data_IF_400943251238
#
_entry.id   IF_400943251238
#
_cell.length_a   1.000
_cell.length_b   1.000
_cell.length_c   1.000
_cell.angle_alpha   90.00
_cell.angle_beta   90.00
_cell.angle_gamma   90.00
#
_symmetry.space_group_name_H-M   'P 1'
#
loop_
_entity.id
_entity.type
_entity.pdbx_description
1 polymer ?
#
# COMPACT_ATOMS: atom_id res chain seq x y z
N UNK A 1 -4.18 -19.86 25.49
CA UNK A 1 -3.57 -18.12 25.48
C UNK A 1 -4.51 -17.83 24.43
N UNK A 2 -5.61 -16.75 24.75
CA UNK A 2 -5.60 -15.85 23.65
C UNK A 2 -4.98 -14.62 23.08
N UNK A 3 -4.65 -14.96 22.17
CA UNK A 3 -4.05 -14.38 21.26
C UNK A 3 -3.88 -12.54 21.61
N UNK A 4 -3.47 -11.47 22.32
CA UNK A 4 -3.90 -10.83 22.33
C UNK A 4 -3.33 -9.81 21.00
N UNK A 5 -4.45 -9.41 20.68
CA UNK A 5 -4.53 -8.59 19.13
C UNK A 5 -3.48 -7.24 19.29
N UNK A 6 -2.47 -7.18 18.96
CA UNK A 6 -2.08 -5.91 18.81
C UNK A 6 -3.05 -4.38 18.15
N UNK A 7 -3.97 -3.82 18.79
CA UNK A 7 -4.89 -2.76 18.52
C UNK A 7 -4.34 -1.67 17.85
N UNK A 8 -3.16 -1.28 18.62
CA UNK A 8 -2.41 -0.22 17.23
C UNK A 8 -1.84 -0.34 16.10
N UNK A 9 -1.50 -1.43 15.89
CA UNK A 9 -1.26 -1.95 14.62
C UNK A 9 -1.97 -1.64 12.98
N UNK A 10 -3.39 -2.42 14.54
CA UNK A 10 -4.21 -2.09 13.42
C UNK A 10 -5.03 -1.00 13.21
N UNK A 11 -5.02 0.26 14.20
CA UNK A 11 -4.89 1.45 13.78
C UNK A 11 -4.24 2.32 13.06
N UNK A 12 -2.88 1.97 12.75
CA UNK A 12 -1.87 2.27 11.91
C UNK A 12 -2.22 1.96 10.29
N UNK A 13 -3.06 0.34 10.43
CA UNK A 13 -3.19 -0.30 9.16
C UNK A 13 -4.76 1.21 8.70
N UNK A 14 -5.30 1.17 8.99
CA UNK A 14 -6.45 1.77 9.43
C UNK A 14 -6.39 3.37 8.82
N UNK A 15 -5.17 4.16 9.15
CA UNK A 15 -4.94 5.26 9.53
C UNK A 15 -4.06 5.35 7.73
N UNK A 16 -3.40 4.47 7.33
CA UNK A 16 -2.85 4.10 6.22
C UNK A 16 -4.14 4.08 4.83
N UNK A 17 -5.03 3.09 4.97
CA UNK A 17 -5.93 3.15 4.27
C UNK A 17 -6.80 4.38 4.05
N UNK A 18 -7.03 5.26 5.26
CA UNK A 18 -8.10 6.37 5.43
C UNK A 18 -6.98 7.51 4.19
N UNK A 19 -5.09 8.01 4.44
CA UNK A 19 -4.78 8.75 3.83
C UNK A 19 -4.54 8.71 2.66
N UNK A 20 -4.90 7.17 2.06
CA UNK A 20 -4.31 6.98 1.14
C UNK A 20 -6.00 7.51 -0.10
N UNK A 21 -7.19 7.14 0.82
CA UNK A 21 -8.61 7.42 0.45
C UNK A 21 -8.44 8.96 0.75
N UNK A 22 -7.66 9.55 1.05
CA UNK A 22 -8.10 10.98 1.39
C UNK A 22 -6.96 11.73 0.11
N UNK A 23 -5.92 11.52 -0.26
CA UNK A 23 -5.45 11.84 -1.52
C UNK A 23 -6.06 11.65 -2.60
N UNK A 24 -6.45 10.11 -2.77
CA UNK A 24 -7.36 10.50 -3.94
C UNK A 24 -8.72 10.84 -4.65
N UNK A 25 -9.31 11.19 -3.17
CA UNK A 25 -10.48 11.97 -2.77
C UNK A 25 -10.21 13.59 -3.24
N UNK A 26 -8.86 13.75 -3.09
CA UNK A 26 -9.08 15.47 -2.94
C UNK A 26 -8.19 15.36 -4.23
N UNK A 27 -7.58 14.77 -5.08
CA UNK A 27 -7.56 14.89 -6.90
C UNK A 27 -8.87 14.92 -6.78
N UNK A 28 -9.77 14.01 -6.93
CA UNK A 28 -11.02 14.05 -7.36
C UNK A 28 -11.90 15.61 -7.41
N UNK A 29 -11.99 16.29 -6.13
CA UNK A 29 -12.79 17.51 -5.78
C UNK A 29 -11.96 18.51 -6.26
N UNK A 30 -10.51 18.32 -6.39
CA UNK A 30 -9.76 19.36 -7.12
C UNK A 30 -8.80 20.18 -5.63
N UNK A 31 -8.70 19.75 -4.55
CA UNK A 31 -7.74 19.72 -3.75
C UNK A 31 -6.22 20.23 -3.79
N UNK A 32 -6.13 19.15 -4.87
CA UNK A 32 -4.37 18.95 -5.61
C UNK A 32 -3.60 18.50 -4.26
N UNK A 33 -2.63 19.66 -3.78
CA UNK A 33 -1.43 19.47 -2.91
C UNK A 33 -1.70 19.52 -1.73
N UNK A 34 -2.90 19.92 -1.17
CA UNK A 34 -3.60 20.69 0.32
C UNK A 34 -4.04 18.77 0.43
N UNK A 35 -4.29 17.37 -0.30
CA UNK A 35 -4.20 16.14 0.30
C UNK A 35 -2.62 15.16 -0.55
N UNK A 36 -2.31 15.51 -0.95
CA UNK A 36 -0.96 15.01 -1.05
C UNK A 36 -0.12 14.04 -0.25
N UNK A 37 -0.20 14.79 1.07
CA UNK A 37 0.19 14.25 2.16
C UNK A 37 -0.15 12.94 2.18
N UNK A 38 -1.39 12.50 1.86
CA UNK A 38 -2.53 10.77 2.20
C UNK A 38 -1.20 10.28 0.78
N UNK A 39 -0.54 10.26 -0.09
CA UNK A 39 -0.05 9.42 -0.81
C UNK A 39 1.55 8.59 0.19
N UNK A 40 1.44 9.26 1.35
CA UNK A 40 2.41 9.02 2.32
C UNK A 40 1.77 7.54 3.23
N UNK A 41 0.52 7.48 2.73
CA UNK A 41 -0.01 6.16 3.47
C UNK A 41 0.16 4.53 3.11
N UNK A 42 0.85 4.63 1.71
CA UNK A 42 1.33 3.55 0.99
C UNK A 42 2.92 3.32 1.62
N UNK A 43 3.74 4.21 2.12
CA UNK A 43 4.76 3.64 2.79
C UNK A 43 4.19 3.34 3.76
N UNK A 44 3.84 3.98 4.91
CA UNK A 44 3.08 3.16 6.08
C UNK A 44 2.49 1.30 6.06
N UNK A 45 1.98 1.62 5.26
CA UNK A 45 1.84 0.11 4.74
C UNK A 45 2.63 -0.71 4.49
N UNK A 46 3.81 -0.02 3.71
CA UNK A 46 5.28 -0.99 3.09
C UNK A 46 6.00 -1.26 4.57
N UNK A 47 6.13 -0.33 5.32
CA UNK A 47 7.00 -0.38 6.80
C UNK A 47 6.16 -1.10 8.30
N UNK A 48 4.67 -1.47 7.89
CA UNK A 48 3.53 -2.05 8.98
C UNK A 48 3.98 -3.85 8.12
N UNK A 49 3.74 -3.78 7.06
CA UNK A 49 4.26 -4.99 6.11
C UNK A 49 5.47 -5.78 6.71
N UNK A 50 6.71 -4.69 6.53
CA UNK A 50 7.75 -5.20 7.05
C UNK A 50 7.88 -6.32 8.31
N UNK A 51 7.25 -5.28 9.05
CA UNK A 51 7.21 -5.35 10.78
C UNK A 51 6.16 -6.54 10.28
N UNK A 52 5.05 -6.74 10.03
CA UNK A 52 4.50 -7.98 10.13
C UNK A 52 4.48 -9.46 9.38
N UNK A 53 5.57 -9.25 8.77
CA UNK A 53 6.33 -10.64 7.85
C UNK A 53 7.34 -11.12 8.58
N UNK A 54 8.12 -9.92 9.44
CA UNK A 54 9.08 -10.72 10.64
C UNK A 54 9.04 -11.04 11.70
N UNK A 55 7.57 -10.99 12.06
CA UNK A 55 7.19 -11.14 13.12
C UNK A 55 6.37 -12.69 13.05
N UNK A 56 5.47 -13.01 11.30
CA UNK A 56 4.79 -13.96 11.06
C UNK A 56 6.18 -15.02 11.13
N UNK A 57 7.36 -14.49 10.44
CA UNK A 57 8.60 -15.08 10.08
C UNK A 57 9.30 -15.64 11.42
N UNK A 58 9.27 -15.19 12.54
CA UNK A 58 9.94 -15.57 13.83
C UNK A 58 8.93 -16.43 14.45
N UNK A 59 7.96 -16.50 14.08
CA UNK A 59 6.89 -17.58 14.38
C UNK A 59 6.70 -19.03 13.66
N UNK A 60 7.00 -18.71 12.29
CA UNK A 60 6.72 -19.96 11.58
C UNK A 60 7.77 -19.22 10.09
N UNK A 61 8.91 -20.14 10.35
CA UNK A 61 10.28 -19.61 9.69
C UNK A 61 10.16 -20.12 8.12
N UNK A 62 8.66 -20.98 8.14
CA UNK A 62 9.01 -22.11 7.15
C UNK A 62 8.27 -21.32 5.82
N UNK A 63 8.71 -21.26 4.69
CA UNK A 63 8.85 -19.97 3.60
C UNK A 63 7.40 -20.63 3.04
N UNK A 64 7.10 -21.54 2.55
CA UNK A 64 5.96 -22.48 2.26
C UNK A 64 4.52 -22.00 2.87
N UNK A 65 4.55 -22.18 4.16
CA UNK A 65 3.30 -22.05 5.16
C UNK A 65 2.91 -20.43 5.16
N UNK A 66 4.33 -19.83 5.03
CA UNK A 66 4.24 -18.67 4.79
C UNK A 66 3.47 -17.95 3.45
N UNK A 67 4.48 -18.42 2.56
CA UNK A 67 3.36 -17.83 1.25
C UNK A 67 2.08 -18.46 0.83
N UNK A 68 1.31 -19.05 1.21
CA UNK A 68 0.30 -19.88 1.65
C UNK A 68 -1.02 -19.47 2.23
N UNK A 69 -0.72 -18.57 3.68
CA UNK A 69 -1.32 -17.45 4.30
C UNK A 69 -1.60 -16.29 3.31
N UNK A 70 -0.25 -15.67 2.99
CA UNK A 70 -0.33 -14.34 1.71
C UNK A 70 -0.86 -14.69 0.85
N UNK A 71 -0.86 -15.45 0.19
CA UNK A 71 -2.04 -15.83 -1.38
C UNK A 71 -3.23 -15.93 -0.91
N UNK A 72 -3.86 -17.09 0.30
CA UNK A 72 -4.90 -17.11 0.13
C UNK A 72 -5.84 -15.26 0.85
N UNK A 73 -4.94 -14.22 1.55
CA UNK A 73 -5.60 -13.43 2.21
C UNK A 73 -5.66 -12.15 1.07
N UNK A 74 -4.56 -12.35 -0.22
CA UNK A 74 -4.20 -11.02 -0.71
C UNK A 74 -4.93 -11.54 -2.21
N UNK A 75 -4.45 -12.58 -2.51
CA UNK A 75 -4.81 -12.63 -4.13
C UNK A 75 -6.67 -12.99 -3.99
N UNK A 76 -7.21 -13.32 -3.66
CA UNK A 76 -8.42 -13.24 -4.39
C UNK A 76 -9.43 -11.84 -4.20
N UNK A 77 -9.01 -10.96 -3.14
CA UNK A 77 -9.64 -9.99 -3.21
C UNK A 77 -8.94 -8.47 -4.33
N UNK A 78 -8.13 -9.02 -4.66
CA UNK A 78 -6.69 -8.51 -6.06
C UNK A 78 -7.72 -8.78 -6.68
N UNK A 79 -7.88 -10.01 -7.35
CA UNK A 79 -8.33 -10.43 -8.90
C UNK A 79 -9.85 -10.45 -8.83
N UNK A 80 -10.30 -10.11 -7.71
CA UNK A 80 -12.02 -9.48 -7.53
C UNK A 80 -11.74 -7.88 -8.20
N UNK A 81 -10.95 -7.07 -7.60
CA UNK A 81 -10.68 -5.77 -8.18
C UNK A 81 -10.58 -5.70 -9.15
N UNK A 82 -9.58 -6.41 -9.71
CA UNK A 82 -9.05 -6.54 -10.91
C UNK A 82 -10.03 -6.96 -12.31
N UNK A 83 -10.61 -8.03 -11.86
CA UNK A 83 -11.95 -8.54 -12.52
C UNK A 83 -12.96 -7.22 -12.68
N UNK A 84 -13.34 -6.76 -11.72
CA UNK A 84 -14.47 -5.73 -11.52
C UNK A 84 -13.76 -4.12 -12.23
N UNK A 85 -12.83 -4.17 -12.02
CA UNK A 85 -11.83 -3.03 -12.67
C UNK A 85 -12.14 -3.10 -14.50
N UNK A 86 -11.83 -4.46 -14.37
CA UNK A 86 -12.17 -4.69 -16.12
C UNK A 86 -13.05 -4.54 -16.90
N UNK A 87 -14.23 -5.11 -16.45
CA UNK A 87 -15.45 -4.90 -16.71
C UNK A 87 -15.83 -3.29 -16.49
N UNK A 88 -15.80 -2.72 -15.53
CA UNK A 88 -16.03 -1.18 -15.11
C UNK A 88 -15.33 -0.68 -16.89
N UNK A 89 -14.04 -0.77 -16.92
CA UNK A 89 -13.84 -0.08 -18.15
C UNK A 89 -14.48 -0.43 -19.43
N UNK A 90 -14.48 -1.75 -19.25
CA UNK A 90 -15.51 -2.44 -20.56
C UNK A 90 -16.84 -1.84 -21.05
N UNK A 91 -17.54 -1.92 -19.95
CA UNK A 91 -18.84 -1.12 -19.87
C UNK A 91 -18.52 0.71 -20.58
N UNK A 92 -17.69 0.95 -19.44
CA UNK A 92 -17.65 2.35 -19.93
C UNK A 92 -16.87 2.84 -21.34
N UNK A 93 -16.15 2.17 -22.12
CA UNK A 93 -15.41 2.34 -23.02
C UNK A 93 -16.50 2.38 -23.90
N UNK A 94 -17.00 0.90 -24.11
CA UNK A 94 -18.37 0.21 -25.09
C UNK A 94 -19.26 1.99 -25.51
N UNK A 95 -19.64 1.87 -23.85
CA UNK A 95 -20.72 2.88 -24.04
C UNK A 95 -20.50 4.49 -24.63
N UNK A 96 -19.00 4.86 -24.44
CA UNK A 96 -18.58 6.22 -25.11
C UNK A 96 -18.52 5.48 -26.69
N UNK A 97 -18.72 4.32 -27.18
CA UNK A 97 -18.78 4.19 -28.82
C UNK A 97 -17.12 3.77 -29.27
N UNK A 98 -16.39 2.97 -28.23
CA UNK A 98 -15.00 2.60 -28.58
C UNK A 98 -15.39 1.14 -29.04
N UNK A 99 -15.28 1.05 -30.13
CA UNK A 99 -15.24 0.25 -30.61
C UNK A 99 -14.40 -1.78 -30.13
N UNK A 100 -15.19 -2.51 -30.23
CA UNK A 100 -14.86 -3.87 -29.69
C UNK A 100 -12.76 -4.45 -29.86
N UNK A 101 -12.94 -4.02 -31.15
CA UNK A 101 -11.21 -4.27 -31.71
C UNK A 101 -9.92 -3.32 -31.11
N UNK A 102 -10.52 -1.69 -30.92
CA UNK A 102 -9.61 -0.74 -30.04
C UNK A 102 -9.64 -1.47 -28.42
N UNK A 103 -11.39 -1.30 -28.03
CA UNK A 103 -10.76 -1.68 -26.81
C UNK A 103 -9.87 -3.17 -26.33
N UNK A 104 -10.14 -4.45 -26.98
CA UNK A 104 -9.90 -6.04 -26.77
C UNK A 104 -8.61 -5.80 -27.11
N UNK A 105 -8.15 -4.96 -28.54
CA UNK A 105 -6.82 -5.12 -29.37
C UNK A 105 -5.77 -5.39 -28.39
N UNK A 106 -4.61 -5.44 -28.96
CA UNK A 106 -3.42 -5.28 -28.12
C UNK A 106 -2.99 -4.01 -27.19
N UNK A 107 -3.22 -2.75 -28.01
CA UNK A 107 -2.94 -1.79 -27.25
C UNK A 107 -4.20 -1.06 -26.77
N UNK A 108 -5.67 -1.94 -26.27
CA UNK A 108 -6.66 -1.43 -25.48
C UNK A 108 -6.06 -1.51 -24.37
N UNK A 109 -7.24 -0.71 -23.52
CA UNK A 109 -7.36 -0.72 -21.92
C UNK A 109 -7.66 -1.78 -21.55
N UNK A 110 -8.71 -3.05 -22.33
CA UNK A 110 -8.99 -4.14 -22.21
C UNK A 110 -8.65 -5.53 -22.65
N UNK A 111 -7.25 -4.98 -23.37
CA UNK A 111 -6.33 -6.34 -24.21
C UNK A 111 -5.72 -6.75 -23.59
N UNK A 112 -4.95 -7.99 -23.99
CA UNK A 112 -4.14 -8.88 -23.53
C UNK A 112 -3.23 -8.44 -22.46
N UNK A 113 -2.63 -6.99 -22.57
CA UNK A 113 -1.92 -6.27 -21.72
C UNK A 113 -2.33 -6.00 -20.36
N UNK A 114 -3.38 -6.13 -20.32
CA UNK A 114 -4.14 -6.70 -18.97
C UNK A 114 -3.61 -7.85 -18.17
N UNK A 115 -3.60 -8.57 -18.52
CA UNK A 115 -2.78 -9.94 -17.80
C UNK A 115 -1.58 -9.72 -16.99
N UNK A 116 -0.51 -8.95 -17.13
CA UNK A 116 0.29 -8.56 -16.63
C UNK A 116 -0.19 -8.29 -14.70
N UNK A 117 -0.82 -7.42 -15.17
CA UNK A 117 -1.65 -7.15 -13.72
C UNK A 117 -1.91 -8.41 -12.53
N UNK A 118 -2.74 -9.43 -13.43
CA UNK A 118 -2.66 -11.11 -12.41
C UNK A 118 -1.42 -11.47 -11.80
N UNK A 119 -0.41 -11.59 -12.90
CA UNK A 119 0.67 -11.83 -12.09
C UNK A 119 1.28 -11.48 -11.70
N UNK A 120 1.29 -10.06 -11.15
CA UNK A 120 2.07 -8.67 -10.33
C UNK A 120 3.35 -7.80 -11.13
N UNK A 121 3.54 -8.15 -12.50
CA UNK A 121 4.17 -7.65 -13.88
C UNK A 121 4.46 -6.52 -14.33
N UNK A 122 2.83 -5.44 -13.30
CA UNK A 122 2.42 -4.27 -14.34
C UNK A 122 3.73 -3.08 -13.91
N UNK A 123 4.69 -3.42 -12.54
CA UNK A 123 5.75 -2.37 -12.21
C UNK A 123 7.03 -3.15 -12.76
N UNK A 124 7.20 -4.05 -13.54
CA UNK A 124 8.04 -4.15 -14.34
C UNK A 124 8.73 -3.63 -15.12
N UNK A 125 7.96 -3.93 -16.18
CA UNK A 125 8.02 -3.31 -17.77
C UNK A 125 6.83 -2.23 -17.57
N UNK A 126 7.72 -0.74 -18.21
CA UNK A 126 6.55 0.32 -18.27
C UNK A 126 5.60 -0.35 -20.02
N UNK A 127 4.55 0.69 -19.85
CA UNK A 127 3.62 0.71 -20.88
C UNK A 127 2.87 1.93 -20.83
N UNK A 128 2.79 2.03 -22.32
CA UNK A 128 1.42 3.41 -22.67
C UNK A 128 0.10 3.46 -21.94
N UNK A 129 -0.58 2.42 -21.55
CA UNK A 129 -1.80 2.20 -20.58
C UNK A 129 -1.91 2.24 -19.40
N UNK A 130 0.03 1.74 -18.41
CA UNK A 130 -0.25 1.57 -17.19
C UNK A 130 -0.52 2.32 -16.26
N UNK A 131 -0.71 3.69 -16.41
CA UNK A 131 -1.65 4.43 -15.47
C UNK A 131 -3.05 4.32 -15.69
N UNK A 132 -3.99 3.84 -16.80
CA UNK A 132 -5.40 3.72 -17.03
C UNK A 132 -5.07 2.59 -16.33
N UNK A 133 -5.07 1.36 -16.60
CA UNK A 133 -5.23 0.07 -16.09
C UNK A 133 -4.78 0.36 -14.57
N UNK A 134 -3.87 0.95 -14.28
CA UNK A 134 -3.19 1.17 -12.29
C UNK A 134 -4.86 1.61 -11.34
N UNK A 135 -5.54 1.64 -11.92
CA UNK A 135 -6.36 2.06 -10.90
C UNK A 135 -6.94 2.99 -9.79
N UNK A 136 -6.58 4.34 -10.82
CA UNK A 136 -6.31 5.04 -10.62
C UNK A 136 -4.94 5.64 -9.68
N UNK A 137 -3.92 4.40 -10.32
CA UNK A 137 -2.34 4.68 -9.36
C UNK A 137 -2.34 3.82 -8.08
N UNK A 138 -3.38 2.64 -7.67
CA UNK A 138 -3.57 2.24 -6.64
C UNK A 138 -2.44 1.17 -6.66
N UNK A 139 -2.89 0.39 -8.06
CA UNK A 139 -2.10 -1.06 -8.42
C UNK A 139 -0.92 -1.49 -7.94
N UNK A 140 0.01 -0.51 -8.78
CA UNK A 140 0.93 -0.25 -8.97
C UNK A 140 1.90 -1.21 -7.02
N UNK A 141 1.51 -0.75 -6.07
CA UNK A 141 1.59 -1.35 -4.81
C UNK A 141 1.57 -2.81 -4.78
N UNK A 142 0.64 -3.33 -4.93
CA UNK A 142 0.43 -4.99 -5.60
C UNK A 142 1.52 -5.77 -5.70
N UNK A 143 2.19 -4.99 -7.05
CA UNK A 143 3.70 -5.66 -7.45
C UNK A 143 4.78 -5.10 -6.33
N UNK A 144 4.86 -4.25 -5.57
CA UNK A 144 5.63 -4.08 -4.56
C UNK A 144 5.45 -5.30 -3.65
N UNK A 145 4.21 -5.27 -3.14
CA UNK A 145 4.19 -6.21 -1.81
C UNK A 145 4.14 -7.57 -2.37
N UNK A 146 4.08 -7.94 -3.73
CA UNK A 146 4.11 -9.61 -4.19
C UNK A 146 5.39 -9.76 -4.16
N UNK A 147 6.44 -8.67 -4.65
CA UNK A 147 7.92 -8.97 -4.62
C UNK A 147 8.53 -8.63 -2.87
N UNK A 148 7.91 -8.07 -2.51
CA UNK A 148 8.51 -8.32 -0.96
C UNK A 148 7.60 -9.28 -0.29
N UNK A 149 6.66 -9.61 -0.35
CA UNK A 149 6.56 -11.18 0.19
C UNK A 149 7.53 -11.96 -0.34
N UNK A 150 7.61 -12.10 -1.96
CA UNK A 150 8.47 -13.29 -2.18
C UNK A 150 10.42 -13.29 -1.44
N UNK A 151 10.40 -12.10 -1.25
CA UNK A 151 11.81 -12.32 -0.41
C UNK A 151 11.93 -12.48 0.67
N UNK A 152 10.52 -12.20 1.24
CA UNK A 152 10.33 -11.99 2.83
C UNK A 152 11.10 -13.09 3.27
N UNK A 153 11.32 -14.35 3.11
CA UNK A 153 11.82 -15.32 3.78
C UNK A 153 13.60 -15.25 4.09
N UNK A 154 14.20 -14.55 2.65
CA UNK A 154 15.88 -14.78 2.71
C UNK A 154 15.64 -13.03 3.17
N UNK A 155 14.96 -12.35 3.18
CA UNK A 155 15.40 -10.84 3.98
C UNK A 155 15.15 -11.05 5.28
N UNK A 156 14.59 -11.95 5.97
CA UNK A 156 14.58 -12.33 7.26
C UNK A 156 15.38 -13.07 8.01
N UNK A 157 15.95 -13.57 6.96
CA UNK A 157 17.26 -14.73 7.47
C UNK A 157 18.47 -13.47 7.60
N UNK A 158 18.60 -12.34 6.96
CA UNK A 158 19.54 -11.59 6.83
C UNK A 158 19.53 -10.36 7.67
N UNK A 159 17.87 -9.87 8.16
CA UNK A 159 17.07 -9.09 9.48
C UNK A 159 17.39 -9.85 10.65
N UNK A 160 17.57 -11.19 10.67
CA UNK A 160 16.94 -11.75 12.23
C UNK A 160 17.81 -10.96 13.26
N UNK A 161 19.09 -10.75 12.89
CA UNK A 161 19.63 -9.59 14.32
C UNK A 161 19.58 -8.49 13.76
N UNK A 162 19.29 -7.21 14.67
CA UNK A 162 19.16 -5.57 14.68
C UNK A 162 20.16 -5.03 13.93
N UNK A 163 21.30 -5.50 13.82
CA UNK A 163 22.49 -4.69 12.93
C UNK A 163 22.63 -4.94 11.86
N UNK A 164 22.17 -6.59 11.66
CA UNK A 164 22.21 -7.12 9.93
C UNK A 164 21.34 -6.24 9.22
N UNK A 165 19.99 -5.93 10.09
CA UNK A 165 18.75 -5.65 9.26
C UNK A 165 19.47 -3.74 9.24
N UNK A 166 19.63 -3.26 10.17
CA UNK A 166 20.28 -2.18 10.13
C UNK A 166 21.09 -1.46 8.87
N UNK A 167 22.25 -2.36 8.71
CA UNK A 167 23.16 -2.60 7.39
C UNK A 167 22.54 -2.96 5.98
N UNK A 168 21.54 -3.80 5.97
CA UNK A 168 20.81 -4.02 5.01
C UNK A 168 19.93 -2.74 4.56
N UNK A 169 19.48 -1.77 5.50
CA UNK A 169 18.64 -0.74 5.55
C UNK A 169 19.69 0.12 4.53
N UNK A 170 20.69 0.34 5.74
CA UNK A 170 22.00 1.85 5.19
C UNK A 170 22.23 1.42 4.01
N UNK A 171 22.63 0.20 2.98
CA UNK A 171 23.19 -0.38 2.13
C UNK A 171 21.63 -0.26 1.17
N UNK A 172 20.89 -0.38 1.10
CA UNK A 172 19.32 0.28 0.30
C UNK A 172 19.36 1.71 0.17
N UNK A 173 19.36 2.46 1.38
CA UNK A 173 19.74 3.63 1.17
C UNK A 173 20.52 4.44 0.74
N UNK A 174 21.70 4.03 0.66
CA UNK A 174 23.22 4.46 -0.20
C UNK A 174 23.21 3.94 -1.30
N UNK A 175 22.35 3.14 -1.67
CA UNK A 175 22.25 2.33 -3.59
C UNK A 175 21.19 2.82 -3.88
N UNK A 176 19.91 3.47 -3.80
CA UNK A 176 18.74 3.83 -4.19
C UNK A 176 19.02 4.90 -4.94
N UNK A 177 19.47 5.97 -5.01
CA UNK A 177 19.37 6.83 -6.53
C UNK A 177 20.26 6.06 -7.28
N UNK A 178 21.32 5.39 -7.40
CA UNK A 178 22.28 4.58 -8.46
C UNK A 178 21.20 3.73 -9.33
N UNK A 179 20.78 2.99 -8.55
CA UNK A 179 19.69 2.07 -8.93
C UNK A 179 18.67 2.91 -9.69
N UNK A 180 18.19 3.95 -8.56
CA UNK A 180 16.84 4.65 -9.98
C UNK A 180 17.46 4.98 -11.23
N UNK A 181 18.69 5.47 -10.93
CA UNK A 181 19.00 6.52 -12.44
C UNK A 181 19.51 5.48 -13.24
N UNK A 182 19.91 4.22 -13.17
CA UNK A 182 20.22 2.77 -14.36
C UNK A 182 18.56 2.12 -14.64
N UNK A 183 17.93 2.40 -13.71
CA UNK A 183 16.32 1.98 -14.32
C UNK A 183 15.69 2.95 -15.40
N UNK A 184 15.88 4.50 -14.71
CA UNK A 184 15.51 5.36 -15.36
C UNK A 184 16.22 5.61 -17.16
N UNK A 185 16.87 5.19 -17.12
CA UNK A 185 18.77 4.99 -18.21
C UNK A 185 18.28 3.91 -18.91
N UNK A 186 17.98 2.70 -18.53
CA UNK A 186 17.25 1.65 -19.43
C UNK A 186 16.04 1.72 -19.62
N UNK A 187 15.59 2.88 -19.52
CA UNK A 187 14.05 3.06 -20.08
C UNK A 187 13.65 3.89 -21.22
N UNK A 188 15.06 5.00 -21.23
CA UNK A 188 14.89 5.98 -22.01
C UNK A 188 14.61 5.60 -23.37
N UNK A 189 14.47 4.59 -23.45
CA UNK A 189 14.16 4.00 -25.04
C UNK A 189 12.56 3.89 -25.28
N UNK A 190 11.98 3.98 -23.83
CA UNK A 190 10.26 3.75 -24.36
C UNK A 190 9.64 5.13 -24.71
N UNK A 191 8.14 5.33 -25.51
CA UNK A 191 8.00 6.21 -25.65
C UNK A 191 8.11 7.33 -24.44
N UNK A 192 8.26 8.82 -24.75
CA UNK A 192 8.49 10.08 -23.92
C UNK A 192 6.70 10.35 -23.23
N UNK A 193 5.34 9.37 -23.25
CA UNK A 193 4.16 9.66 -22.64
C UNK A 193 4.50 8.63 -21.53
N UNK A 194 5.37 7.64 -21.33
CA UNK A 194 5.37 7.02 -20.44
C UNK A 194 5.99 8.12 -18.63
N UNK A 195 5.46 8.32 -17.52
CA UNK A 195 6.08 8.96 -16.85
C UNK A 195 7.26 8.33 -16.29
N UNK A 196 8.63 7.82 -17.25
CA UNK A 196 9.68 7.50 -16.77
C UNK A 196 9.88 7.39 -15.01
N UNK A 197 10.37 8.81 -14.56
CA UNK A 197 11.07 8.58 -13.38
C UNK A 197 9.77 8.64 -12.23
N UNK A 198 8.14 8.59 -12.46
CA UNK A 198 7.64 8.40 -11.94
C UNK A 198 6.99 6.82 -11.56
N UNK A 199 7.24 5.89 -12.92
CA UNK A 199 7.67 4.64 -12.89
C UNK A 199 8.43 4.26 -11.77
N UNK A 200 9.74 4.70 -12.66
CA UNK A 200 10.80 3.87 -11.86
C UNK A 200 10.65 4.26 -10.36
N UNK A 201 10.26 5.23 -9.95
CA UNK A 201 9.96 5.61 -8.13
C UNK A 201 8.84 4.77 -7.88
N UNK A 202 8.26 4.09 -8.64
CA UNK A 202 7.13 3.01 -7.89
C UNK A 202 7.68 1.76 -8.12
N UNK A 203 8.41 1.27 -8.85
CA UNK A 203 9.06 -0.37 -9.25
C UNK A 203 9.21 -1.01 -7.84
N UNK A 204 9.42 -2.16 -7.72
CA UNK A 204 9.02 -2.82 -6.36
C UNK A 204 10.83 -2.78 -5.69
N UNK A 205 11.53 -2.48 -6.35
CA UNK A 205 12.92 -2.61 -5.92
C UNK A 205 13.25 -1.21 -5.55
N UNK A 206 12.95 -0.14 -6.32
CA UNK A 206 12.86 1.21 -5.55
C UNK A 206 12.35 1.74 -4.18
N UNK A 207 11.06 0.86 -4.00
CA UNK A 207 10.13 0.72 -2.59
C UNK A 207 10.70 -0.19 -1.09
N UNK A 208 11.49 -1.63 -1.73
CA UNK A 208 11.80 -2.25 -1.09
C UNK A 208 12.31 -1.94 0.47
N UNK A 209 13.08 -0.47 0.49
CA UNK A 209 13.36 -0.40 1.79
C UNK A 209 12.56 0.43 2.52
N UNK A 210 11.14 0.46 2.59
CA UNK A 210 10.25 1.06 2.90
C UNK A 210 10.02 -0.33 3.79
N UNK A 211 10.00 -1.53 3.20
CA UNK A 211 9.36 -3.01 3.87
C UNK A 211 10.59 -3.25 4.76
N UNK A 212 12.19 -3.08 4.12
CA UNK A 212 13.10 -3.60 5.02
C UNK A 212 12.99 -2.52 6.50
N UNK A 213 12.59 -1.31 6.50
CA UNK A 213 12.42 -0.42 7.86
C UNK A 213 11.08 -1.19 8.52
N UNK A 214 10.16 -1.24 8.19
CA UNK A 214 9.43 -2.73 9.52
C UNK A 214 9.77 -4.23 9.58
N UNK A 215 11.35 -4.52 9.05
CA UNK A 215 11.31 -5.68 9.14
C UNK A 215 12.91 -5.40 10.67
N UNK A 216 13.56 -4.38 10.26
CA UNK A 216 14.20 -3.53 11.08
C UNK A 216 13.72 -3.00 12.70
N UNK A 217 12.70 -2.44 12.32
CA UNK A 217 12.19 -2.55 14.04
C UNK A 217 11.13 -3.54 14.49
N UNK A 218 11.25 -4.84 13.84
CA UNK A 218 10.84 -5.75 13.85
C UNK A 218 12.12 -6.42 15.63
N UNK A 219 13.43 -6.44 14.64
CA UNK A 219 14.68 -6.85 14.94
C UNK A 219 14.75 -6.21 16.22
N UNK A 220 14.63 -4.58 16.30
CA UNK A 220 15.10 -3.54 17.32
C UNK A 220 14.12 -4.08 18.34
N UNK A 221 12.53 -4.15 18.09
CA UNK A 221 11.80 -4.46 19.62
C UNK A 221 12.19 -5.61 19.76
N UNK A 222 12.88 -6.85 19.16
CA UNK A 222 12.87 -8.21 19.48
C UNK A 222 14.32 -8.29 20.62
N UNK A 223 15.11 -6.98 20.20
CA UNK A 223 16.63 -7.09 20.67
C UNK A 223 16.52 -6.11 22.00
N UNK A 224 15.77 -5.41 22.42
CA UNK A 224 15.23 -4.28 23.08
C UNK A 224 16.19 -3.03 22.74
N UNK A 225 16.13 -2.86 21.47
CA UNK A 225 16.89 -1.72 20.90
C UNK A 225 16.40 -0.80 20.28
N UNK A 226 14.90 -0.87 20.52
CA UNK A 226 13.45 -0.15 19.99
C UNK A 226 14.22 1.46 20.10
N UNK A 227 14.37 1.85 21.37
CA UNK A 227 14.86 3.22 21.91
C UNK A 227 16.35 4.00 20.51
N UNK A 228 17.33 2.99 20.40
CA UNK A 228 18.34 3.36 19.57
C UNK A 228 17.73 3.28 18.28
N UNK A 229 16.98 2.43 17.62
CA UNK A 229 16.09 2.44 16.11
C UNK A 229 15.27 3.69 15.97
N UNK A 230 14.84 4.21 16.93
CA UNK A 230 14.14 5.05 16.91
C UNK A 230 14.96 6.44 16.75
N UNK A 231 15.69 6.52 17.82
CA UNK A 231 16.33 7.59 17.58
C UNK A 231 17.49 7.65 16.27
N UNK A 232 17.94 6.83 15.65
CA UNK A 232 18.35 6.35 14.31
C UNK A 232 17.07 6.93 13.31
N UNK A 233 16.44 6.87 13.42
CA UNK A 233 15.46 7.50 12.07
C UNK A 233 15.31 8.61 12.47
N UNK A 234 15.24 9.10 14.01
CA UNK A 234 15.04 10.35 13.64
C UNK A 234 16.14 11.22 13.41
N UNK A 235 17.50 10.84 13.57
CA UNK A 235 18.71 11.28 13.44
C UNK A 235 18.80 11.41 11.65
N UNK A 236 18.41 10.24 11.15
CA UNK A 236 18.49 10.14 9.82
C UNK A 236 17.32 11.35 8.82
N UNK A 237 16.17 11.27 9.34
CA UNK A 237 14.90 12.74 8.83
C UNK A 237 15.83 13.70 9.28
N UNK A 238 15.76 14.06 9.82
CA UNK A 238 16.55 15.69 10.56
C UNK A 238 18.07 15.33 9.61
N UNK A 239 19.23 14.81 9.31
CA UNK A 239 20.64 15.17 8.66
C UNK A 239 19.69 14.86 7.08
N UNK A 240 19.06 14.44 6.72
CA UNK A 240 18.40 14.35 5.05
C UNK A 240 17.37 15.77 5.08
N UNK A 241 17.11 16.25 5.78
CA UNK A 241 15.69 16.96 5.88
C UNK A 241 14.70 16.88 5.10
N UNK A 242 14.43 15.20 5.44
CA UNK A 242 13.22 14.50 5.15
C UNK A 242 13.36 14.23 3.62
N UNK A 243 14.21 14.60 2.77
CA UNK A 243 14.72 14.37 1.85
C UNK A 243 14.93 12.63 1.13
N UNK A 244 14.69 12.16 1.74
CA UNK A 244 15.27 10.28 1.35
C UNK A 244 14.78 9.89 1.68
N UNK A 245 14.22 9.76 3.44
CA UNK A 245 13.54 8.40 3.62
C UNK A 245 12.55 9.25 5.36
N UNK A 246 12.76 10.43 5.19
CA UNK A 246 11.58 11.28 6.18
C UNK A 246 10.12 10.16 6.50
N UNK A 247 9.43 10.36 5.88
CA UNK A 247 8.37 9.66 6.15
C UNK A 247 8.48 7.90 6.43
N UNK A 248 9.09 7.10 6.20
CA UNK A 248 9.30 6.02 6.41
C UNK A 248 10.18 5.82 8.12
N UNK A 249 10.40 6.91 8.16
CA UNK A 249 11.24 7.07 9.98
C UNK A 249 10.34 7.39 10.92
N UNK A 250 9.48 8.04 10.47
CA UNK A 250 8.32 8.51 11.29
C UNK A 250 7.39 8.02 11.41
N UNK A 251 6.92 7.07 10.38
CA UNK A 251 5.99 5.73 10.55
C UNK A 251 6.91 4.56 11.19
N UNK A 252 8.32 4.33 10.50
CA UNK A 252 8.77 3.42 11.99
C UNK A 252 8.77 3.71 13.50
N UNK A 253 8.71 5.23 13.63
CA UNK A 253 8.52 5.45 15.09
C UNK A 253 6.87 5.21 15.59
N UNK A 254 6.59 5.68 14.45
CA UNK A 254 4.75 5.22 15.12
C UNK A 254 4.44 3.28 15.35
N UNK A 255 5.09 2.76 14.37
CA UNK A 255 4.96 1.70 14.41
C UNK A 255 5.86 1.15 15.85
N UNK A 256 6.92 1.41 16.24
CA UNK A 256 7.94 1.42 17.15
C UNK A 256 6.91 1.61 18.88
N UNK A 257 6.39 2.83 18.51
CA UNK A 257 5.46 3.00 19.80
C UNK A 257 3.99 2.27 19.62
N UNK A 258 3.40 1.97 18.62
CA UNK A 258 2.08 1.00 18.63
C UNK A 258 2.42 -0.34 19.17
N UNK A 259 3.83 -0.77 19.07
CA UNK A 259 4.20 -1.90 19.79
C UNK A 259 4.42 -1.87 20.86
N UNK A 260 4.82 -0.88 21.94
CA UNK A 260 5.11 -1.07 23.18
C UNK A 260 3.72 -0.19 23.84
N UNK A 261 2.47 0.14 23.12
CA UNK A 261 1.43 0.74 23.44
C UNK A 261 0.58 -0.42 22.81
N UNK A 262 0.51 -1.67 22.66
CA UNK A 262 -0.64 -3.10 21.96
C UNK A 262 -1.54 -2.63 22.24
N UNK A 263 -2.92 -1.51 23.23
CA UNK A 263 -4.35 -1.49 23.38
C UNK A 263 -4.45 -0.51 22.60
N UNK A 264 -3.60 0.77 22.10
CA UNK A 264 -4.17 1.74 21.08
C UNK A 264 -4.32 3.00 21.71
N UNK A 265 -4.76 3.93 21.28
CA UNK A 265 -5.29 5.07 21.03
C UNK A 265 -6.34 5.12 22.20
N UNK A 266 -7.29 4.17 22.07
CA UNK A 266 -8.81 3.55 22.64
C UNK A 266 -8.29 3.57 24.33
N UNK A 267 -9.48 3.65 24.91
CA UNK A 267 -9.61 3.46 26.25
C UNK A 267 -9.36 1.41 26.20
N UNK A 268 -8.34 1.58 26.91
CA UNK A 268 -8.09 0.16 27.44
C UNK A 268 -9.11 -1.12 27.80
N UNK A 269 -10.44 -0.11 28.14
CA UNK A 269 -10.97 -0.62 28.82
C UNK A 269 -12.65 -0.91 27.77
N UNK A 270 -12.27 0.11 26.63
CA UNK A 270 -14.03 -0.27 25.69
C UNK A 270 -13.56 -1.30 24.97
N UNK A 271 -14.13 -2.43 25.47
CA UNK A 271 -14.14 -3.29 24.35
C UNK A 271 -14.70 -2.98 23.04
N UNK A 272 -15.95 -2.33 23.06
CA UNK A 272 -16.65 -1.85 21.61
C UNK A 272 -16.11 -1.02 20.75
N UNK A 273 -14.92 -0.52 21.24
CA UNK A 273 -13.95 0.50 20.28
C UNK A 273 -12.81 -0.63 20.28
N UNK A 274 -12.57 -1.46 20.53
CA UNK A 274 -11.48 -2.40 20.10
C UNK A 274 -12.37 -3.80 19.14
N UNK A 275 -13.58 -3.88 19.12
CA UNK A 275 -14.40 -4.20 17.98
C UNK A 275 -14.44 -3.69 16.71
N UNK A 276 -15.10 -2.44 17.32
CA UNK A 276 -14.65 -1.30 15.79
C UNK A 276 -13.36 -1.15 14.71
N UNK A 277 -12.41 -1.18 16.49
CA UNK A 277 -10.85 -0.88 15.02
C UNK A 277 -10.26 -2.25 14.47
N UNK A 278 -10.97 -3.55 15.29
CA UNK A 278 -11.28 -4.95 14.51
C UNK A 278 -11.95 -5.06 13.17
N UNK A 279 -13.23 -4.53 12.91
CA UNK A 279 -13.83 -4.33 12.14
C UNK A 279 -13.12 -3.54 10.92
N UNK A 280 -12.97 -2.28 11.27
CA UNK A 280 -12.25 -1.41 10.73
C UNK A 280 -10.94 -1.68 9.95
N UNK A 281 -10.08 -2.13 10.85
CA UNK A 281 -9.02 -2.70 10.29
C UNK A 281 -8.90 -3.82 9.51
N UNK A 282 -9.88 -5.13 9.84
CA UNK A 282 -10.05 -5.93 8.78
C UNK A 282 -10.32 -5.44 7.24
N UNK A 283 -11.22 -4.43 7.32
CA UNK A 283 -11.84 -4.23 5.83
C UNK A 283 -11.00 -2.99 4.78
N UNK A 284 -9.77 -2.58 6.12
CA UNK A 284 -8.78 -1.58 5.61
C UNK A 284 -8.06 -1.96 3.76
N UNK A 285 -7.74 -3.78 4.05
CA UNK A 285 -7.08 -3.61 2.82
C UNK A 285 -8.40 -4.02 1.57
N UNK A 286 -9.43 -4.06 1.92
CA UNK A 286 -10.16 -3.96 1.15
C UNK A 286 -10.86 -2.68 0.77
N UNK A 287 -10.90 -1.54 1.35
CA UNK A 287 -10.94 -0.31 1.20
C UNK A 287 -9.92 0.23 0.51
N UNK A 288 -8.44 -0.20 0.46
CA UNK A 288 -7.24 0.07 -0.17
C UNK A 288 -7.70 -0.24 -1.36
N UNK A 289 -8.39 -1.32 -1.83
CA UNK A 289 -8.19 -2.26 -3.26
C UNK A 289 -9.36 -1.25 -3.72
N UNK A 290 -10.58 -1.32 -3.51
CA UNK A 290 -12.26 -0.78 -3.92
C UNK A 290 -12.30 0.74 -3.86
N UNK A 291 -11.69 1.34 -2.99
CA UNK A 291 -12.26 2.74 -3.08
C UNK A 291 -11.81 3.62 -4.68
N UNK A 292 -10.97 3.08 -5.29
CA UNK A 292 -10.84 4.25 -6.74
C UNK A 292 -11.96 3.70 -8.04
N UNK A 293 -12.64 2.57 -7.83
CA UNK A 293 -13.92 2.28 -8.76
C UNK A 293 -15.16 3.35 -7.89
N UNK A 294 -14.83 3.06 -6.55
CA UNK A 294 -16.10 3.86 -5.52
C UNK A 294 -16.04 5.40 -6.50
N UNK A 295 -14.98 5.91 -5.98
CA UNK A 295 -14.75 7.32 -6.50
C UNK A 295 -14.94 7.08 -7.96
N UNK A 296 -14.97 6.39 -9.05
CA UNK A 296 -14.89 6.98 -10.35
C UNK A 296 -16.60 6.66 -10.94
N UNK A 297 -17.59 6.26 -9.74
CA UNK A 297 -19.05 6.28 -9.85
C UNK A 297 -19.87 7.67 -9.52
N UNK A 298 -18.64 8.20 -8.40
CA UNK A 298 -19.21 9.63 -8.06
C UNK A 298 -18.77 10.52 -9.19
N UNK A 299 -19.85 11.75 -9.10
CA UNK A 299 -19.53 12.26 -10.08
C UNK A 299 -17.86 13.50 -9.84
N UNK A 300 -17.23 13.89 -10.94
CA UNK A 300 -16.17 15.23 -10.93
C UNK A 300 -16.83 16.24 -10.57
N UNK A 301 -16.15 16.54 -9.18
CA UNK A 301 -17.03 17.83 -9.00
C UNK A 301 -15.35 18.96 -8.32
N UNK A 302 -14.86 19.76 -9.03
CA UNK A 302 -13.53 20.31 -9.19
C UNK A 302 -14.40 21.34 -8.50
N UNK A 303 -14.35 22.23 -7.43
CA UNK A 303 -14.54 22.83 -6.89
C UNK A 303 -13.64 24.21 -6.33
N UNK A 304 -13.47 25.33 -5.96
CA UNK A 304 -12.80 25.79 -5.30
C UNK A 304 -12.77 26.74 -3.87
N UNK A 305 -12.09 26.57 -3.20
CA UNK A 305 -12.14 27.43 -1.43
C UNK A 305 -13.03 26.39 -1.01
N UNK A 306 -13.59 26.92 0.19
CA UNK A 306 -14.26 25.89 1.34
C UNK A 306 -15.21 24.96 1.14
N UNK A 307 -15.62 25.17 -0.64
CA UNK A 307 -16.74 24.26 -1.15
C UNK A 307 -15.98 23.06 -1.60
N UNK A 308 -14.77 23.45 -1.91
CA UNK A 308 -13.69 22.04 -2.35
C UNK A 308 -13.53 21.22 -1.04
N UNK A 309 -13.43 21.44 0.18
CA UNK A 309 -13.37 20.73 1.83
C UNK A 309 -14.65 20.10 1.93
N UNK A 310 -15.88 21.03 1.74
CA UNK A 310 -17.08 20.21 1.83
C UNK A 310 -17.67 19.06 1.15
N UNK A 311 -17.43 19.44 -0.46
CA UNK A 311 -17.14 18.44 -1.16
C UNK A 311 -16.68 17.52 -1.19
N UNK A 312 -15.45 17.07 -0.29
CA UNK A 312 -14.44 15.95 -0.19
C UNK A 312 -15.07 15.21 1.05
N UNK A 313 -15.68 16.18 2.00
CA UNK A 313 -16.15 15.72 3.19
C UNK A 313 -17.11 14.74 2.56
N UNK A 314 -18.08 15.20 2.01
CA UNK A 314 -18.99 14.28 1.26
C UNK A 314 -18.38 13.01 0.58
N UNK A 315 -17.94 13.41 -0.31
CA UNK A 315 -17.16 12.52 -1.16
C UNK A 315 -16.18 11.12 -0.54
N UNK A 316 -16.05 12.01 0.44
CA UNK A 316 -14.90 10.67 1.01
C UNK A 316 -15.92 10.02 2.44
N UNK A 317 -16.85 10.81 3.14
CA UNK A 317 -18.10 9.93 3.80
C UNK A 317 -18.64 8.63 2.82
N UNK A 318 -18.97 9.28 1.76
CA UNK A 318 -19.83 8.91 1.03
C UNK A 318 -19.12 7.25 0.79
N UNK A 319 -17.78 7.12 -0.29
CA UNK A 319 -17.35 6.41 -0.38
C UNK A 319 -16.60 5.59 0.84
N UNK A 320 -15.86 5.68 1.74
CA UNK A 320 -15.78 4.67 2.86
C UNK A 320 -17.55 4.16 3.58
N UNK A 321 -18.42 4.94 3.13
CA UNK A 321 -19.62 3.88 3.35
C UNK A 321 -19.83 3.37 2.41
N UNK A 322 -19.56 3.21 1.32
CA UNK A 322 -19.81 1.91 -0.10
C UNK A 322 -18.69 1.50 0.83
N UNK A 323 -17.53 1.57 0.20
CA UNK A 323 -16.62 0.48 0.86
C UNK A 323 -16.87 -0.27 1.79
N UNK A 324 -17.29 0.26 2.74
CA UNK A 324 -17.60 -0.73 3.88
C UNK A 324 -19.26 -1.62 3.74
N UNK A 325 -20.04 -1.03 3.65
CA UNK A 325 -21.07 -1.49 2.45
C UNK A 325 -21.28 -2.93 1.87
N UNK A 326 -20.25 -2.68 0.87
CA UNK A 326 -19.51 -3.78 0.02
C UNK A 326 -18.82 -4.93 1.05
N UNK A 327 -17.90 -4.22 2.00
CA UNK A 327 -17.15 -5.33 2.29
C UNK A 327 -17.85 -6.15 3.67
N UNK A 328 -18.98 -5.85 4.11
CA UNK A 328 -19.91 -6.35 5.32
C UNK A 328 -20.45 -7.64 4.36
N UNK A 329 -21.42 -7.33 3.11
CA UNK A 329 -21.72 -8.14 2.91
C UNK A 329 -21.13 -8.96 1.75
N UNK A 330 -20.24 -9.04 0.98
CA UNK A 330 -19.44 -10.09 0.18
C UNK A 330 -18.24 -10.20 0.67
N UNK A 331 -17.46 -9.70 1.09
CA UNK A 331 -15.52 -9.72 1.73
C UNK A 331 -15.95 -10.07 2.67
N UNK A 332 -16.36 -9.85 3.78
CA UNK A 332 -15.83 -10.09 5.60
C UNK A 332 -16.32 -11.85 5.60
N UNK A 333 -17.45 -12.30 4.87
CA UNK A 333 -17.95 -13.64 4.79
C UNK A 333 -16.68 -14.95 4.61
N UNK A 334 -15.85 -14.38 3.05
CA UNK A 334 -14.98 -14.36 2.63
C UNK A 334 -13.49 -14.84 3.43
N UNK A 335 -13.58 -13.98 4.26
CA UNK A 335 -12.17 -13.52 4.95
C UNK A 335 -12.23 -14.66 6.42
N UNK A 336 -13.13 -14.46 7.04
CA UNK A 336 -13.60 -15.34 8.40
C UNK A 336 -13.49 -16.88 8.05
N UNK A 337 -13.88 -17.34 6.79
CA UNK A 337 -13.76 -18.92 6.58
C UNK A 337 -11.80 -19.13 6.61
N UNK A 338 -11.27 -17.95 6.44
CA UNK A 338 -9.20 -18.31 5.97
C UNK A 338 -8.58 -17.23 6.85
N UNK A 339 -9.43 -16.63 8.14
CA UNK A 339 -8.29 -15.76 8.87
C UNK A 339 -8.32 -17.05 10.14
#
# INVERSE_FOLDING_TARGET
>A
MTKHKNVALDELRILAALMVLGVHTGQKVGLGDAAAVGAQGVQLFFVLSGYLAAASLSRHPEPLPYYQRRIRRILPLYWLVLVLRWLFDAVRYLAAGTSAAQLFGPGGPCGPGYLRYFVFLQMWLPSDNWMLWNNRNVLWTMSAFAFFYLLAPWLYRLCKRFWGALALLVVCLAVKGRIGGLIESSLAAFPAEANISEFSAKTPVMTLYCFIFGMAAFAAVRENKQFLYGAFCILLAVLTNFQRAGFECVFTVLVLLAVQNPQGVGPAENQKFAQAVDFVGAGSFWLYLAHPLVLELLPNTAMGGAAAWLCFAGVYAVCLMVCYALYTLFVRRYEQRFA
#
